data_IF_648065921656
#
_entry.id   IF_648065921656
#
_cell.length_a   1.000
_cell.length_b   1.000
_cell.length_c   1.000
_cell.angle_alpha   90.00
_cell.angle_beta   90.00
_cell.angle_gamma   90.00
#
_symmetry.space_group_name_H-M   'P 1'
#
loop_
_entity.id
_entity.type
_entity.pdbx_description
1 polymer ?
#
# COMPACT_ATOMS: atom_id res chain seq x y z
N UNK A 1 -7.31 11.10 -25.98
CA UNK A 1 -5.76 11.83 -25.46
C UNK A 1 -5.87 10.68 -24.16
N UNK A 2 -5.11 10.67 -23.92
CA UNK A 2 -4.48 10.11 -22.48
C UNK A 2 -4.95 10.59 -21.48
N UNK A 3 -6.25 10.62 -20.47
CA UNK A 3 -6.08 11.56 -18.95
C UNK A 3 -5.24 10.84 -18.00
N UNK A 4 -4.23 11.49 -17.84
CA UNK A 4 -3.10 11.62 -16.77
C UNK A 4 -3.35 12.05 -15.15
N UNK A 5 -3.37 10.59 -14.46
CA UNK A 5 -3.84 10.66 -12.88
C UNK A 5 -2.82 10.88 -12.12
N UNK A 6 -2.83 11.77 -11.33
CA UNK A 6 -1.51 11.92 -10.36
C UNK A 6 -1.47 10.33 -9.32
N UNK A 7 -2.46 9.55 -9.24
CA UNK A 7 -1.85 8.04 -8.93
C UNK A 7 -1.31 7.05 -9.79
N UNK A 8 -1.37 7.86 -10.64
CA UNK A 8 -0.60 6.87 -11.63
C UNK A 8 1.14 7.39 -12.13
N UNK A 9 1.54 8.68 -11.37
CA UNK A 9 2.93 9.51 -11.70
C UNK A 9 3.83 8.43 -11.30
N UNK A 10 3.86 7.70 -10.06
CA UNK A 10 4.88 6.75 -9.84
C UNK A 10 4.92 5.73 -10.42
N UNK A 11 4.35 4.98 -10.98
CA UNK A 11 4.15 4.22 -12.08
C UNK A 11 4.65 4.44 -12.98
N UNK A 12 4.09 5.64 -13.87
CA UNK A 12 4.51 5.73 -14.65
C UNK A 12 6.50 6.02 -15.01
N UNK A 13 6.19 6.96 -14.14
CA UNK A 13 7.95 6.98 -14.22
C UNK A 13 8.97 5.92 -13.99
N UNK A 14 8.67 5.30 -13.20
CA UNK A 14 9.03 3.31 -13.85
C UNK A 14 9.43 2.55 -15.00
N UNK A 15 7.49 3.44 -15.79
CA UNK A 15 7.24 2.39 -16.79
C UNK A 15 6.06 2.97 -17.34
N UNK A 16 6.41 4.25 -18.38
CA UNK A 16 6.02 4.72 -19.68
C UNK A 16 4.26 4.50 -19.33
N UNK A 17 4.42 3.51 -20.20
CA UNK A 17 3.62 2.45 -20.78
C UNK A 17 2.72 1.81 -20.09
N UNK A 18 2.55 1.87 -18.31
CA UNK A 18 1.76 1.39 -17.51
C UNK A 18 0.42 2.38 -17.11
N UNK A 19 0.57 3.81 -17.27
CA UNK A 19 -0.89 4.58 -17.29
C UNK A 19 -1.60 4.39 -18.46
N UNK A 20 -1.19 4.07 -19.64
CA UNK A 20 -2.01 3.24 -21.35
C UNK A 20 -2.28 2.40 -20.33
N UNK A 21 -1.46 1.08 -20.61
CA UNK A 21 -1.90 -0.42 -20.17
C UNK A 21 -3.22 0.12 -19.08
N UNK A 22 -3.48 0.60 -18.21
CA UNK A 22 -4.04 0.77 -17.28
C UNK A 22 -5.49 1.31 -17.50
N UNK A 23 -5.56 2.43 -18.45
CA UNK A 23 -6.52 3.36 -18.95
C UNK A 23 -7.62 2.19 -20.13
N UNK A 24 -6.16 1.06 -20.87
CA UNK A 24 -6.85 0.75 -21.96
C UNK A 24 -7.77 -0.78 -21.14
N UNK A 25 -7.65 -0.89 -19.67
CA UNK A 25 -8.07 -1.82 -19.21
C UNK A 25 -9.83 -1.70 -18.74
N UNK A 26 -10.02 -0.40 -18.67
CA UNK A 26 -11.03 0.15 -18.31
C UNK A 26 -11.11 -0.04 -16.94
N UNK A 27 -12.16 0.23 -16.14
CA UNK A 27 -12.95 0.02 -15.17
C UNK A 27 -12.84 -1.42 -14.49
N UNK A 28 -12.03 -2.29 -14.97
CA UNK A 28 -11.73 -4.01 -14.81
C UNK A 28 -10.97 -3.66 -13.33
N UNK A 29 -12.40 -3.51 -12.24
CA UNK A 29 -12.26 -3.62 -10.68
C UNK A 29 -11.14 -4.24 -10.57
N UNK A 30 -10.21 -4.22 -10.13
CA UNK A 30 -8.93 -4.93 -9.57
C UNK A 30 -10.18 -5.44 -8.18
N UNK A 31 -10.96 -6.34 -8.23
CA UNK A 31 -11.38 -6.19 -6.79
C UNK A 31 -10.71 -6.86 -6.14
N UNK A 32 -9.33 -6.43 -5.62
CA UNK A 32 -8.46 -6.89 -4.47
C UNK A 32 -9.23 -6.41 -3.23
N UNK A 33 -9.41 -7.29 -2.43
CA UNK A 33 -9.88 -6.60 -0.89
C UNK A 33 -8.86 -5.20 -0.22
N UNK A 34 -7.96 -5.47 -0.80
CA UNK A 34 -6.96 -4.28 -0.40
C UNK A 34 -7.55 -2.64 -0.94
N UNK A 35 -8.06 -2.50 -2.20
CA UNK A 35 -8.55 -1.61 -2.46
C UNK A 35 -9.67 -1.28 -1.81
N UNK A 36 -10.38 -2.42 -2.27
CA UNK A 36 -11.80 -2.08 -1.08
C UNK A 36 -11.90 -1.64 0.10
N UNK A 37 -10.76 -2.14 0.82
CA UNK A 37 -10.64 -1.68 2.43
C UNK A 37 -9.94 -0.10 2.44
N UNK A 38 -9.17 0.13 1.59
CA UNK A 38 -9.08 1.26 1.11
C UNK A 38 -10.00 2.16 1.25
N UNK A 39 -10.19 1.97 -0.55
CA UNK A 39 -12.14 2.79 -0.27
C UNK A 39 -12.62 3.54 0.57
N UNK A 40 -13.04 2.08 1.75
CA UNK A 40 -13.96 2.81 2.42
C UNK A 40 -12.88 3.15 3.73
N UNK A 41 -11.88 3.20 4.08
CA UNK A 41 -11.08 3.65 4.84
C UNK A 41 -11.06 5.45 4.64
N UNK A 42 -10.68 5.77 3.21
CA UNK A 42 -11.42 7.12 2.61
C UNK A 42 -12.39 7.63 3.31
N UNK A 43 -13.53 6.77 2.92
CA UNK A 43 -14.63 7.25 2.79
C UNK A 43 -15.20 7.41 4.63
N UNK A 44 -14.77 6.58 5.29
CA UNK A 44 -14.82 7.15 7.02
C UNK A 44 -13.93 8.16 7.52
N UNK A 45 -12.99 8.41 6.79
CA UNK A 45 -12.18 9.82 7.38
C UNK A 45 -12.90 10.82 6.95
N UNK A 46 -13.10 10.73 5.46
CA UNK A 46 -14.51 11.92 5.16
C UNK A 46 -15.84 12.55 5.77
N UNK A 47 -16.06 11.17 6.15
CA UNK A 47 -17.45 11.14 6.97
C UNK A 47 -17.61 11.51 8.12
N UNK A 48 -16.01 10.84 8.65
CA UNK A 48 -16.19 11.63 10.19
C UNK A 48 -15.54 13.08 9.98
N UNK A 49 -14.62 13.76 9.52
CA UNK A 49 -14.68 15.40 9.04
C UNK A 49 -15.86 16.04 8.67
N UNK A 50 -16.61 15.39 7.98
CA UNK A 50 -17.43 16.17 7.27
C UNK A 50 -19.10 15.97 8.31
N UNK A 51 -19.25 14.96 8.80
CA UNK A 51 -20.83 14.61 9.78
C UNK A 51 -20.51 14.06 10.96
N UNK A 52 -19.40 13.81 11.07
CA UNK A 52 -18.86 12.99 12.50
C UNK A 52 -18.92 11.88 12.99
N UNK A 53 -18.72 11.18 14.01
CA UNK A 53 -18.48 10.03 14.01
C UNK A 53 -19.59 8.73 13.82
N UNK A 54 -20.93 9.59 14.39
CA UNK A 54 -22.02 8.20 14.06
C UNK A 54 -22.20 7.91 12.39
N UNK A 55 -22.02 8.67 11.67
CA UNK A 55 -21.80 8.84 10.30
C UNK A 55 -20.89 7.89 10.05
N UNK A 56 -19.59 7.89 10.34
CA UNK A 56 -18.44 7.48 9.73
C UNK A 56 -18.64 5.88 10.16
N UNK A 57 -19.07 5.79 11.39
CA UNK A 57 -19.21 4.26 11.88
C UNK A 57 -20.09 3.43 11.16
N UNK A 58 -21.35 4.05 10.70
CA UNK A 58 -22.59 3.73 9.88
C UNK A 58 -21.97 2.87 8.60
N UNK A 59 -20.68 3.64 8.36
CA UNK A 59 -20.00 3.11 6.56
C UNK A 59 -19.71 1.97 7.05
N UNK A 60 -19.56 1.24 8.02
CA UNK A 60 -18.39 0.08 8.21
C UNK A 60 -19.50 -0.68 9.27
N UNK A 61 -20.51 -0.84 9.06
CA UNK A 61 -21.31 -1.17 10.20
C UNK A 61 -20.87 -2.78 9.73
N UNK A 62 -20.96 -3.69 8.52
CA UNK A 62 -20.52 -4.69 7.90
C UNK A 62 -19.03 -5.37 8.01
N UNK A 63 -18.35 -4.32 8.53
CA UNK A 63 -16.94 -4.51 8.46
C UNK A 63 -16.01 -4.18 10.19
N UNK A 64 -16.41 -4.81 11.32
CA UNK A 64 -16.26 -4.33 12.55
C UNK A 64 -14.72 -4.33 12.49
N UNK A 65 -13.95 -5.17 12.49
CA UNK A 65 -12.46 -4.68 12.59
C UNK A 65 -11.87 -3.47 11.99
N UNK A 66 -12.48 -3.10 10.84
CA UNK A 66 -11.87 -2.13 9.95
C UNK A 66 -12.10 -0.57 11.01
N UNK A 67 -13.41 -0.93 11.10
CA UNK A 67 -14.91 0.22 12.20
C UNK A 67 -13.57 0.18 13.15
N UNK A 68 -13.11 -0.46 14.41
CA UNK A 68 -12.36 -0.62 15.50
C UNK A 68 -10.67 0.28 15.18
N UNK A 69 -10.20 -0.23 13.74
CA UNK A 69 -8.92 0.41 13.44
C UNK A 69 -9.50 1.75 13.12
N UNK A 70 -10.47 2.17 12.36
CA UNK A 70 -10.88 3.69 11.92
C UNK A 70 -11.21 4.31 13.35
N UNK A 71 -11.84 4.03 14.18
CA UNK A 71 -11.97 4.58 15.29
C UNK A 71 -10.90 5.16 16.00
N UNK A 72 -9.91 4.04 16.30
CA UNK A 72 -8.76 4.06 17.37
C UNK A 72 -7.60 4.94 16.22
N UNK A 73 -7.71 5.17 15.07
CA UNK A 73 -6.85 5.98 13.95
C UNK A 73 -7.32 7.55 13.76
N UNK A 74 -8.43 7.60 14.14
CA UNK A 74 -9.16 9.11 14.22
C UNK A 74 -9.16 9.76 15.66
N UNK A 75 -9.25 8.82 16.53
CA UNK A 75 -8.91 9.42 17.66
C UNK A 75 -7.10 9.94 18.07
N UNK A 76 -6.24 9.38 17.36
CA UNK A 76 -5.17 9.06 16.88
C UNK A 76 -4.91 10.63 16.50
N UNK A 77 -5.65 10.68 15.41
CA UNK A 77 -5.46 11.95 14.04
C UNK A 77 -5.65 13.26 14.60
N UNK A 78 -6.81 13.08 15.48
CA UNK A 78 -7.08 14.70 16.31
C UNK A 78 -6.42 15.15 17.38
N UNK A 79 -5.51 13.97 17.76
CA UNK A 79 -4.12 14.45 18.41
C UNK A 79 -2.92 15.25 17.78
N UNK A 80 -3.16 14.79 16.56
CA UNK A 80 -2.01 15.27 15.52
C UNK A 80 -2.41 16.51 14.73
N UNK A 81 -3.88 16.21 13.82
CA UNK A 81 -4.80 17.39 13.39
C UNK A 81 -6.24 17.93 14.01
N UNK A 82 -6.34 18.62 15.07
CA UNK A 82 -7.41 19.25 15.57
C UNK A 82 -8.95 19.10 14.61
N UNK A 83 -9.55 18.20 14.97
CA UNK A 83 -11.07 18.54 13.89
C UNK A 83 -11.26 19.74 13.55
N UNK A 84 -11.43 20.68 14.69
CA UNK A 84 -11.71 21.76 14.28
C UNK A 84 -10.72 23.06 12.76
N UNK A 85 -9.45 22.24 13.01
CA UNK A 85 -8.76 22.49 11.38
C UNK A 85 -9.00 21.39 10.54
N UNK A 86 -9.06 20.54 10.61
CA UNK A 86 -9.96 19.75 9.49
C UNK A 86 -11.36 20.13 8.53
N UNK A 87 -12.12 20.37 10.05
CA UNK A 87 -13.27 21.13 9.07
C UNK A 87 -13.12 22.45 8.56
N UNK A 88 -12.33 23.18 8.28
CA UNK A 88 -11.54 24.54 7.62
C UNK A 88 -11.18 24.46 6.09
N UNK A 89 -10.93 22.57 5.95
CA UNK A 89 -10.58 22.15 4.22
C UNK A 89 -11.88 21.41 3.75
N UNK A 90 -11.58 20.95 2.68
CA UNK A 90 -12.49 20.61 1.57
C UNK A 90 -11.56 18.97 1.33
N UNK A 91 -12.59 17.94 1.67
CA UNK A 91 -12.62 16.44 1.30
C UNK A 91 -12.77 16.15 -0.21
N UNK A 92 -12.08 15.14 -0.81
CA UNK A 92 -12.53 14.68 -2.15
C UNK A 92 -12.63 15.76 -2.98
N UNK A 93 -11.35 16.66 -2.96
CA UNK A 93 -10.88 18.08 -3.72
C UNK A 93 -10.76 17.47 -5.57
N UNK A 94 -11.34 17.88 -6.76
CA UNK A 94 -10.61 17.70 -7.40
C UNK A 94 -10.22 18.71 -7.98
N UNK A 95 -8.87 18.60 -8.80
CA UNK A 95 -8.32 19.66 -9.24
C UNK A 95 -7.61 19.18 -10.34
N UNK A 96 -7.32 20.26 -11.72
CA UNK A 96 -6.00 19.86 -12.82
C UNK A 96 -5.15 20.75 -12.54
N UNK A 97 -3.88 19.96 -12.33
CA UNK A 97 -2.95 20.69 -12.94
C UNK A 97 -2.56 21.00 -14.08
N UNK A 98 -2.72 21.95 -15.04
CA UNK A 98 -1.95 22.30 -15.94
C UNK A 98 -0.60 22.58 -16.35
N UNK A 99 0.20 21.75 -17.26
CA UNK A 99 1.39 21.78 -17.31
C UNK A 99 1.69 22.34 -18.36
N UNK A 100 3.13 22.79 -19.31
CA UNK A 100 3.68 22.99 -20.06
C UNK A 100 3.15 21.80 -21.57
N UNK A 101 3.00 22.46 -22.39
CA UNK A 101 2.72 21.54 -23.80
C UNK A 101 1.42 20.95 -23.96
N UNK A 102 0.43 21.64 -23.18
CA UNK A 102 -1.02 20.90 -23.87
C UNK A 102 -1.14 20.17 -22.35
N UNK A 103 -0.38 19.67 -21.54
CA UNK A 103 -0.17 18.14 -20.77
C UNK A 103 -1.26 18.96 -19.62
N UNK A 104 -1.94 18.04 -18.83
CA UNK A 104 -2.96 18.36 -18.14
C UNK A 104 -2.90 16.92 -16.91
N UNK A 105 -2.74 17.17 -15.57
CA UNK A 105 -2.65 15.97 -14.29
C UNK A 105 -4.12 16.06 -13.50
N UNK A 106 -4.58 15.13 -13.77
CA UNK A 106 -6.18 15.34 -13.17
C UNK A 106 -5.45 14.97 -11.40
N UNK A 107 -6.15 15.07 -10.03
CA UNK A 107 -5.40 14.97 -8.70
C UNK A 107 -6.91 15.70 -8.36
N UNK A 108 -7.04 14.37 -7.57
CA UNK A 108 -8.08 14.35 -6.67
C UNK A 108 -7.59 14.02 -4.92
N UNK A 109 -7.78 15.45 -4.53
CA UNK A 109 -6.97 15.37 -2.86
C UNK A 109 -8.08 14.80 -2.08
N UNK A 110 -7.42 13.97 -0.89
CA UNK A 110 -8.46 13.44 0.12
C UNK A 110 -9.26 14.59 0.90
N UNK A 111 -8.14 15.83 1.22
CA UNK A 111 -8.29 16.57 1.85
C UNK A 111 -7.21 18.22 1.46
N UNK A 112 -7.60 19.05 1.77
CA UNK A 112 -6.96 20.43 1.11
C UNK A 112 -7.81 21.53 1.73
N UNK A 113 -6.80 22.65 2.31
CA UNK A 113 -7.38 23.88 2.83
C UNK A 113 -8.47 24.13 1.50
N UNK A 114 -9.50 24.78 2.41
CA UNK A 114 -10.54 25.65 1.41
C UNK A 114 -9.80 27.00 1.42
N UNK A 115 -9.52 27.72 0.27
CA UNK A 115 -8.42 29.14 -0.37
C UNK A 115 -9.39 30.06 1.20
N UNK A 116 -10.31 29.91 1.29
CA UNK A 116 -10.79 30.99 2.13
C UNK A 116 -9.92 31.18 3.46
N UNK A 117 -9.51 30.62 4.11
CA UNK A 117 -9.13 30.05 5.48
C UNK A 117 -8.25 31.72 5.59
N UNK A 118 -7.59 32.61 4.55
CA UNK A 118 -6.97 34.02 4.96
C UNK A 118 -6.88 34.59 4.03
N UNK A 119 -7.86 35.12 3.46
CA UNK A 119 -8.02 35.98 2.27
C UNK A 119 -7.92 37.71 2.64
N UNK A 120 -7.83 38.04 3.89
CA UNK A 120 -7.56 38.93 4.42
C UNK A 120 -6.00 39.36 4.72
N UNK A 121 -5.34 38.31 5.50
CA UNK A 121 -3.77 38.32 5.55
C UNK A 121 -3.07 38.06 4.69
N UNK A 122 -3.62 37.16 3.45
CA UNK A 122 -2.68 36.74 2.21
C UNK A 122 -1.60 35.99 2.79
N UNK A 123 -1.62 35.22 3.57
CA UNK A 123 -0.08 34.50 4.65
C UNK A 123 -0.64 33.32 5.34
N UNK A 124 -1.03 32.42 4.37
CA UNK A 124 -1.35 30.88 5.31
C UNK A 124 -1.03 30.09 3.96
N UNK A 125 0.32 28.79 4.53
CA UNK A 125 0.41 27.87 3.09
C UNK A 125 -1.04 27.19 3.04
N UNK A 126 -0.87 26.67 1.53
CA UNK A 126 -1.83 25.88 1.07
C UNK A 126 -1.59 24.31 1.98
N UNK A 127 -2.40 23.73 1.98
CA UNK A 127 -1.86 22.37 2.69
C UNK A 127 -2.84 21.76 2.27
N UNK A 128 -2.12 20.06 1.79
CA UNK A 128 -2.76 19.36 1.19
C UNK A 128 -2.60 17.85 2.02
N UNK A 129 -3.72 17.17 2.26
CA UNK A 129 -3.38 15.61 3.43
C UNK A 129 -4.07 14.76 2.30
N UNK A 130 -2.85 13.76 2.22
CA UNK A 130 -3.35 12.39 1.67
C UNK A 130 -3.50 11.04 2.56
N UNK A 131 -5.05 10.36 2.64
CA UNK A 131 -4.77 9.31 3.74
C UNK A 131 -4.40 8.03 2.46
N UNK A 132 -3.48 6.91 3.37
CA UNK A 132 -2.73 5.80 2.92
C UNK A 132 -3.09 4.65 4.16
N UNK A 133 -3.98 3.65 3.30
CA UNK A 133 -4.23 2.77 4.37
C UNK A 133 -3.05 1.82 4.09
N UNK A 134 -2.68 1.36 5.56
CA UNK A 134 -1.33 0.37 5.63
C UNK A 134 -0.13 0.67 6.27
N UNK A 135 0.82 0.34 6.12
CA UNK A 135 2.32 0.51 6.82
C UNK A 135 3.64 1.87 6.08
N UNK A 136 2.99 1.69 4.83
CA UNK A 136 3.76 2.65 3.89
C UNK A 136 4.73 2.07 3.27
N UNK A 137 5.56 1.11 3.78
CA UNK A 137 6.84 0.49 3.31
C UNK A 137 7.14 -0.12 1.97
N UNK A 138 5.95 0.76 1.01
CA UNK A 138 5.87 0.29 -0.39
C UNK A 138 6.15 1.78 -0.92
N UNK A 139 5.61 2.46 -0.41
CA UNK A 139 5.82 4.25 -0.62
C UNK A 139 7.00 4.61 -0.75
N UNK A 140 7.25 5.36 -1.89
CA UNK A 140 8.66 6.17 -2.14
C UNK A 140 8.97 7.38 -0.93
N UNK A 141 9.94 7.67 -0.19
CA UNK A 141 9.89 8.84 0.11
C UNK A 141 9.17 10.01 -0.12
N UNK A 142 8.51 10.87 0.64
CA UNK A 142 7.96 11.67 0.44
C UNK A 142 8.21 13.26 -0.74
N UNK A 143 9.60 13.12 -0.75
CA UNK A 143 10.19 13.98 -1.14
C UNK A 143 10.04 13.65 -2.67
N UNK A 144 10.28 11.99 -2.98
CA UNK A 144 9.96 11.49 -4.38
C UNK A 144 9.22 11.05 -4.48
N UNK A 145 7.74 11.46 -3.87
CA UNK A 145 6.39 11.02 -4.12
C UNK A 145 5.98 12.29 -5.09
N UNK A 146 5.62 11.57 -6.63
CA UNK A 146 4.87 12.41 -7.60
C UNK A 146 3.88 12.71 -7.27
N UNK A 147 2.81 12.08 -6.79
CA UNK A 147 1.41 12.11 -6.25
C UNK A 147 1.59 13.28 -5.76
N UNK A 148 2.45 13.23 -4.64
CA UNK A 148 2.28 14.24 -3.31
C UNK A 148 2.57 15.84 -4.35
N UNK A 149 3.77 15.74 -4.60
CA UNK A 149 4.70 16.90 -5.65
C UNK A 149 3.11 17.25 -6.48
N UNK A 150 2.66 16.66 -7.68
CA UNK A 150 1.53 17.03 -8.30
C UNK A 150 0.26 17.79 -7.29
N UNK A 151 -0.25 16.99 -6.50
CA UNK A 151 -1.41 17.12 -5.70
C UNK A 151 -0.66 18.84 -4.97
N UNK A 152 0.71 19.26 -4.41
CA UNK A 152 0.98 20.48 -4.24
C UNK A 152 0.77 21.69 -5.27
N UNK A 153 1.16 20.90 -6.11
CA UNK A 153 1.42 22.15 -7.00
C UNK A 153 0.03 22.53 -7.96
N UNK A 154 -1.01 21.39 -8.06
CA UNK A 154 -2.36 21.72 -8.40
C UNK A 154 -2.97 22.45 -7.68
N UNK A 155 -2.53 22.51 -5.61
CA UNK A 155 -3.20 23.68 -5.04
C UNK A 155 -3.02 24.93 -5.67
N UNK A 156 -1.54 25.29 -5.21
CA UNK A 156 -0.66 26.57 -5.60
C UNK A 156 -1.22 26.82 -7.16
N UNK A 157 -1.29 25.96 -8.21
CA UNK A 157 -1.49 26.60 -9.31
C UNK A 157 -3.07 26.73 -9.21
N UNK A 158 -4.05 25.97 -8.79
CA UNK A 158 -5.56 26.65 -8.45
C UNK A 158 -5.88 27.93 -7.83
N UNK A 159 -5.38 28.30 -6.79
CA UNK A 159 -5.30 29.11 -5.22
C UNK A 159 -4.27 30.80 -5.55
N UNK A 160 -3.04 30.41 -6.35
CA UNK A 160 -2.34 31.47 -6.05
C UNK A 160 -1.39 30.98 -4.85
N UNK A 161 -0.19 31.44 -5.10
CA UNK A 161 0.61 31.30 -3.35
C UNK A 161 1.88 30.63 -4.18
N UNK A 162 2.69 31.01 -3.35
CA UNK A 162 4.07 30.41 -3.34
C UNK A 162 4.91 29.43 -2.18
N UNK A 163 3.69 28.55 -1.76
CA UNK A 163 4.39 27.87 -0.60
C UNK A 163 2.81 26.58 -0.48
N UNK A 164 3.19 25.53 -0.30
CA UNK A 164 2.20 24.54 0.00
C UNK A 164 2.83 23.23 1.46
N UNK A 165 2.21 23.16 2.20
CA UNK A 165 2.45 21.59 2.76
C UNK A 165 1.55 20.47 2.40
N UNK A 166 2.11 19.57 2.43
CA UNK A 166 1.73 18.00 2.13
C UNK A 166 2.20 17.48 2.89
N UNK A 167 0.88 16.76 3.30
CA UNK A 167 0.95 15.47 4.62
C UNK A 167 0.34 14.04 3.70
N UNK A 168 1.23 13.22 4.41
CA UNK A 168 1.34 11.66 3.76
C UNK A 168 0.55 11.17 5.00
N UNK A 169 -0.76 10.58 5.33
CA UNK A 169 -0.95 9.88 6.39
C UNK A 169 -0.59 8.68 6.39
N UNK A 170 0.08 7.87 7.24
CA UNK A 170 0.00 6.70 7.09
C UNK A 170 -1.24 5.74 7.91
N UNK A 171 -2.56 5.40 7.83
CA UNK A 171 -3.66 4.92 9.21
C UNK A 171 -2.85 4.19 9.68
N UNK A 172 -2.27 2.86 8.92
CA UNK A 172 -1.88 1.34 9.77
C UNK A 172 -0.60 2.00 11.01
N UNK A 173 0.10 2.53 9.77
CA UNK A 173 1.46 3.09 10.84
C UNK A 173 1.35 4.37 11.54
N UNK A 174 0.32 5.31 12.05
CA UNK A 174 -0.13 6.03 12.50
C UNK A 174 1.62 7.22 12.30
N UNK A 175 1.83 7.78 11.72
CA UNK A 175 2.52 8.58 11.43
C UNK A 175 2.16 9.14 9.89
N UNK A 176 2.58 10.39 10.06
CA UNK A 176 2.67 11.37 9.39
C UNK A 176 3.86 11.51 8.65
N UNK A 177 4.12 11.47 7.14
CA UNK A 177 5.08 11.67 6.72
C UNK A 177 4.94 13.95 6.04
N UNK A 178 5.73 14.55 6.19
CA UNK A 178 5.12 15.87 5.88
C UNK A 178 6.31 16.15 4.63
N UNK A 179 6.06 17.44 4.28
CA UNK A 179 6.67 18.12 2.82
C UNK A 179 6.36 19.28 2.51
N UNK A 180 7.08 20.35 2.54
CA UNK A 180 6.89 21.70 2.30
C UNK A 180 7.68 21.93 0.79
N UNK A 181 6.96 22.59 0.03
CA UNK A 181 7.17 23.28 -1.11
C UNK A 181 7.47 23.99 -1.17
N UNK A 182 8.43 25.33 -2.00
CA UNK A 182 8.22 26.85 -2.01
C UNK A 182 9.32 26.71 -3.24
N UNK A 183 8.69 28.08 -3.80
CA UNK A 183 9.98 28.42 -4.53
C UNK A 183 10.49 27.91 -5.58
N UNK A 184 11.78 27.49 -5.69
CA UNK A 184 12.44 26.53 -6.26
C UNK A 184 12.27 24.88 -6.10
N UNK A 185 11.63 24.73 -5.12
CA UNK A 185 11.32 23.02 -4.95
C UNK A 185 9.80 23.28 -5.92
N UNK A 186 9.15 24.18 -6.08
CA UNK A 186 8.02 23.97 -6.65
C UNK A 186 7.88 24.54 -8.14
N UNK A 187 8.87 24.98 -8.24
CA UNK A 187 9.62 25.33 -10.14
C UNK A 187 9.70 23.74 -10.33
N UNK A 188 11.27 23.63 -10.01
CA UNK A 188 11.75 21.90 -10.16
C UNK A 188 10.68 20.63 -10.11
N UNK A 189 10.00 20.65 -9.41
CA UNK A 189 8.88 19.80 -9.18
C UNK A 189 8.04 19.78 -10.37
N UNK A 190 7.41 21.08 -10.95
CA UNK A 190 7.11 21.38 -12.41
C UNK A 190 7.45 20.71 -13.41
N UNK A 191 9.25 21.50 -13.72
CA UNK A 191 9.63 21.15 -14.50
C UNK A 191 9.80 19.13 -14.47
N UNK A 192 9.97 18.71 -13.34
CA UNK A 192 10.08 17.16 -13.51
C UNK A 192 8.43 16.27 -13.70
N UNK A 193 7.84 16.76 -12.96
CA UNK A 193 6.11 16.51 -13.59
C UNK A 193 6.15 16.37 -14.95
N UNK A 194 6.43 17.87 -15.54
CA UNK A 194 6.67 17.88 -16.96
C UNK A 194 7.21 16.80 -17.82
N UNK A 195 8.49 16.55 -17.38
CA UNK A 195 9.35 15.28 -18.11
C UNK A 195 8.88 14.43 -17.92
N UNK A 196 8.13 14.00 -16.69
CA UNK A 196 7.44 12.46 -16.06
C UNK A 196 6.61 12.80 -17.30
N UNK A 197 5.27 13.78 -17.44
CA UNK A 197 4.41 13.32 -18.00
C UNK A 197 4.32 13.42 -20.00
N UNK A 198 5.21 14.26 -19.99
CA UNK A 198 5.97 14.18 -21.50
C UNK A 198 6.31 12.39 -21.91
N UNK A 199 7.31 11.93 -20.77
CA UNK A 199 7.66 10.47 -20.84
C UNK A 199 6.56 9.42 -21.25
N UNK A 200 5.15 9.55 -20.60
CA UNK A 200 4.11 8.96 -20.33
C UNK A 200 4.08 9.02 -21.65
N UNK A 201 3.53 10.26 -22.11
CA UNK A 201 2.65 10.22 -23.77
C UNK A 201 3.61 9.56 -24.88
N UNK A 202 4.75 10.01 -24.98
CA UNK A 202 5.57 10.10 -26.01
C UNK A 202 5.60 8.46 -26.61
N UNK A 203 5.89 7.26 -25.07
CA UNK A 203 6.51 5.81 -24.71
C UNK A 203 5.23 5.24 -24.58
N UNK A 204 3.84 5.39 -25.27
CA UNK A 204 3.01 4.30 -24.30
C UNK A 204 2.92 3.32 -24.79
N UNK A 205 4.02 2.23 -25.31
CA UNK A 205 3.95 0.66 -25.68
C UNK A 205 5.22 0.50 -24.75
N UNK A 206 6.17 1.71 -24.13
CA UNK A 206 7.40 1.29 -23.24
C UNK A 206 6.84 0.56 -21.85
N UNK A 207 7.17 -0.68 -22.04
CA UNK A 207 6.93 -1.37 -20.85
C UNK A 207 8.16 -1.79 -20.01
N UNK A 208 8.56 -1.34 -18.59
CA UNK A 208 9.71 -1.85 -18.17
C UNK A 208 9.62 -2.36 -16.55
N UNK A 209 10.35 -3.84 -17.02
CA UNK A 209 10.00 -4.95 -15.27
C UNK A 209 10.92 -4.14 -14.68
N UNK A 210 10.67 -4.25 -13.29
CA UNK A 210 11.18 -3.65 -11.96
C UNK A 210 10.54 -3.95 -10.42
N UNK A 211 10.66 -3.79 -9.44
CA UNK A 211 10.12 -4.11 -8.25
C UNK A 211 8.56 -2.86 -8.28
N UNK A 212 8.66 -2.23 -9.25
CA UNK A 212 7.05 -1.41 -9.15
C UNK A 212 6.03 -1.96 -9.80
N UNK A 213 6.32 -3.37 -10.17
CA UNK A 213 5.92 -4.13 -11.04
C UNK A 213 4.65 -4.90 -9.73
N UNK A 214 5.48 -5.02 -8.60
CA UNK A 214 4.65 -5.42 -7.37
C UNK A 214 3.39 -4.49 -7.55
N UNK A 215 3.09 -3.28 -7.64
CA UNK A 215 2.39 -2.52 -6.97
C UNK A 215 1.25 -2.35 -8.43
N UNK A 216 1.74 -2.32 -9.66
CA UNK A 216 1.23 -2.24 -10.65
C UNK A 216 -0.27 -2.76 -11.38
N UNK A 217 -1.27 -2.55 -11.06
CA UNK A 217 -2.64 -2.54 -11.19
C UNK A 217 -2.84 -3.29 -12.62
N UNK A 218 -2.14 -2.99 -13.31
CA UNK A 218 -2.06 -3.79 -14.21
C UNK A 218 -1.37 -5.06 -14.54
N UNK A 219 -0.52 -5.72 -13.77
CA UNK A 219 0.99 -6.08 -13.70
C UNK A 219 0.00 -7.17 -14.35
N UNK A 220 -0.97 -8.03 -14.08
CA UNK A 220 -1.70 -9.35 -14.76
C UNK A 220 -2.21 -9.29 -16.32
N UNK A 221 -2.37 -8.10 -16.89
CA UNK A 221 -2.45 -8.04 -17.97
C UNK A 221 -1.29 -7.04 -18.85
N UNK A 222 -0.19 -7.25 -18.94
CA UNK A 222 0.95 -6.34 -18.91
C UNK A 222 1.78 -7.58 -19.78
N UNK A 223 2.17 -7.49 -21.21
CA UNK A 223 2.48 -8.22 -22.09
C UNK A 223 3.94 -8.71 -21.60
N UNK A 224 5.01 -8.04 -21.74
CA UNK A 224 6.18 -7.86 -20.99
C UNK A 224 6.19 -8.85 -19.78
N UNK A 225 5.24 -8.77 -18.62
CA UNK A 225 5.26 -9.72 -17.55
C UNK A 225 5.23 -11.22 -18.17
N UNK A 226 3.88 -11.07 -18.98
CA UNK A 226 3.26 -12.86 -19.21
C UNK A 226 4.47 -13.52 -19.65
N UNK A 227 5.46 -12.41 -20.76
CA UNK A 227 6.04 -13.31 -21.78
C UNK A 227 7.78 -13.66 -20.87
N UNK A 228 8.08 -12.67 -20.25
CA UNK A 228 8.83 -13.23 -18.59
C UNK A 228 8.77 -14.14 -17.86
N UNK A 229 7.60 -14.65 -17.71
CA UNK A 229 7.07 -15.52 -16.62
C UNK A 229 7.09 -16.64 -17.86
N UNK A 230 7.10 -17.34 -19.25
CA UNK A 230 6.87 -18.15 -20.03
C UNK A 230 8.06 -18.32 -20.41
N UNK A 231 9.06 -17.22 -20.70
CA UNK A 231 10.39 -17.72 -20.99
C UNK A 231 11.61 -18.14 -19.57
N UNK A 232 10.87 -17.82 -18.69
CA UNK A 232 11.06 -18.38 -17.60
C UNK A 232 10.79 -19.19 -16.93
N UNK A 233 9.73 -20.16 -17.25
CA UNK A 233 8.98 -21.35 -17.25
C UNK A 233 9.85 -22.01 -18.43
N UNK A 234 10.03 -21.93 -19.09
CA UNK A 234 10.91 -22.68 -20.11
C UNK A 234 12.30 -22.98 -19.63
N UNK A 235 13.22 -22.20 -18.90
CA UNK A 235 13.91 -22.40 -18.27
C UNK A 235 14.38 -23.05 -16.37
N UNK A 236 13.19 -22.82 -16.32
CA UNK A 236 13.12 -23.79 -15.08
C UNK A 236 14.02 -25.18 -15.58
N UNK A 237 15.13 -25.37 -14.96
CA UNK A 237 15.81 -27.49 -15.13
C UNK A 237 15.01 -27.76 -14.36
N UNK A 238 14.56 -29.07 -15.06
CA UNK A 238 13.85 -29.86 -14.41
C UNK A 238 14.21 -30.82 -12.36
N UNK A 239 15.77 -29.92 -12.58
CA UNK A 239 16.38 -30.47 -11.43
C UNK A 239 17.40 -28.93 -11.27
N UNK A 240 16.71 -28.71 -10.34
CA UNK A 240 17.37 -26.96 -9.43
C UNK A 240 18.91 -27.89 -8.90
N UNK A 241 19.77 -27.96 -8.79
CA UNK A 241 20.63 -28.31 -7.95
C UNK A 241 21.10 -26.83 -7.16
N UNK A 242 22.14 -26.87 -6.20
CA UNK A 242 22.83 -25.52 -5.84
C UNK A 242 23.44 -25.03 -6.59
N UNK A 243 23.09 -24.20 -7.48
CA UNK A 243 23.56 -23.32 -8.61
C UNK A 243 24.31 -22.36 -7.76
N UNK A 244 25.34 -22.35 -7.59
CA UNK A 244 26.27 -20.56 -7.42
C UNK A 244 25.67 -19.27 -8.45
N UNK A 245 24.86 -18.55 -8.32
CA UNK A 245 23.98 -17.35 -9.01
C UNK A 245 25.17 -16.41 -8.94
N UNK A 246 25.61 -15.99 -10.27
CA UNK A 246 25.96 -14.72 -10.54
C UNK A 246 25.15 -13.72 -9.93
N UNK A 247 25.77 -12.25 -9.55
CA UNK A 247 24.59 -10.96 -9.14
C UNK A 247 24.00 -10.80 -10.18
N UNK A 248 23.88 -11.09 -11.39
CA UNK A 248 22.65 -10.42 -12.56
C UNK A 248 21.75 -11.90 -12.48
N UNK A 249 22.56 -12.61 -12.31
CA UNK A 249 21.44 -14.07 -11.98
C UNK A 249 20.44 -14.05 -11.14
N UNK A 250 21.17 -13.63 -9.79
CA UNK A 250 20.27 -13.55 -8.82
C UNK A 250 19.39 -12.55 -8.44
N UNK A 251 19.74 -11.08 -9.36
CA UNK A 251 18.56 -10.25 -9.44
C UNK A 251 18.06 -10.91 -10.24
N UNK A 252 17.78 -11.57 -11.66
CA UNK A 252 16.73 -12.02 -12.70
C UNK A 252 16.16 -13.16 -11.81
N UNK A 253 16.64 -14.23 -11.40
CA UNK A 253 15.11 -14.98 -10.25
C UNK A 253 14.93 -14.17 -9.19
N UNK A 254 15.25 -13.30 -8.67
CA UNK A 254 14.49 -12.61 -7.63
C UNK A 254 13.29 -11.98 -7.98
N UNK A 255 13.35 -11.49 -9.06
CA UNK A 255 12.13 -10.57 -10.02
C UNK A 255 11.00 -11.48 -10.46
N UNK A 256 11.60 -12.96 -10.56
CA UNK A 256 11.09 -14.48 -11.45
C UNK A 256 10.46 -15.14 -9.86
N UNK A 257 10.77 -14.89 -9.45
CA UNK A 257 10.09 -15.66 -8.15
C UNK A 257 9.00 -14.81 -7.35
N UNK A 258 8.90 -13.45 -7.77
CA UNK A 258 7.94 -12.30 -7.36
C UNK A 258 6.74 -12.96 -8.63
N UNK A 259 7.37 -12.96 -9.23
CA UNK A 259 6.17 -12.99 -10.48
C UNK A 259 5.38 -13.80 -10.75
N UNK A 260 6.37 -15.33 -10.26
CA UNK A 260 5.80 -16.90 -10.04
C UNK A 260 5.08 -17.09 -8.76
N UNK A 261 5.60 -15.99 -7.39
CA UNK A 261 4.36 -16.84 -6.48
C UNK A 261 3.35 -15.96 -6.67
N UNK A 262 3.03 -14.86 -7.51
CA UNK A 262 1.45 -13.85 -7.77
C UNK A 262 0.87 -14.77 -8.23
N UNK A 263 1.29 -15.27 -9.31
CA UNK A 263 1.00 -16.35 -10.05
C UNK A 263 0.38 -17.71 -9.61
N UNK A 264 1.19 -18.20 -8.63
CA UNK A 264 0.94 -19.29 -7.78
C UNK A 264 -0.56 -18.64 -6.82
N UNK A 265 -0.43 -17.84 -6.28
CA UNK A 265 -1.19 -17.09 -5.38
C UNK A 265 -2.93 -17.04 -6.04
N UNK A 266 -2.56 -16.55 -7.38
CA UNK A 266 -4.40 -16.50 -8.07
C UNK A 266 -4.54 -17.69 -8.66
N UNK A 267 -3.38 -18.77 -8.71
CA UNK A 267 -3.98 -20.05 -9.27
C UNK A 267 -4.57 -20.76 -8.01
N UNK A 268 -4.15 -20.53 -6.70
CA UNK A 268 -4.44 -20.97 -5.30
C UNK A 268 -5.76 -20.34 -4.98
N UNK A 269 -5.92 -18.89 -5.25
CA UNK A 269 -7.16 -18.63 -5.42
C UNK A 269 -8.52 -18.99 -6.05
N UNK A 270 -8.01 -19.54 -7.34
CA UNK A 270 -8.91 -20.07 -8.06
C UNK A 270 -9.09 -21.64 -8.09
N UNK A 271 -8.61 -22.59 -7.52
CA UNK A 271 -8.58 -23.55 -7.37
C UNK A 271 -9.48 -23.46 -5.66
N UNK A 272 -8.99 -22.76 -5.05
CA UNK A 272 -10.01 -22.67 -3.94
C UNK A 272 -11.51 -22.31 -4.34
N UNK A 273 -11.61 -21.40 -5.00
CA UNK A 273 -13.13 -20.87 -5.44
C UNK A 273 -13.75 -22.45 -6.38
N UNK A 274 -13.03 -22.63 -7.09
CA UNK A 274 -13.57 -24.35 -7.60
C UNK A 274 -13.61 -25.30 -6.45
N UNK A 275 -13.23 -25.43 -5.19
CA UNK A 275 -13.32 -26.64 -4.57
C UNK A 275 -14.56 -25.93 -3.31
N UNK A 276 -14.23 -24.34 -2.96
CA UNK A 276 -15.76 -24.17 -2.50
C UNK A 276 -16.86 -24.81 -3.09
N UNK A 277 -17.30 -24.44 -4.43
CA UNK A 277 -18.14 -24.52 -5.82
C UNK A 277 -18.56 -25.88 -5.76
N UNK A 278 -17.77 -26.88 -4.67
CA UNK A 278 -17.97 -28.55 -5.20
C UNK A 278 -17.14 -29.14 -5.81
N UNK A 279 -15.98 -28.46 -6.65
CA UNK A 279 -15.27 -29.33 -7.95
C UNK A 279 -14.30 -30.53 -7.18
N UNK A 280 -13.68 -31.02 -7.47
CA UNK A 280 -12.86 -32.22 -7.48
C UNK A 280 -11.42 -32.45 -8.01
N UNK A 281 -10.73 -32.44 -7.44
CA UNK A 281 -9.43 -32.52 -8.12
C UNK A 281 -8.56 -33.75 -6.91
N UNK A 282 -8.20 -34.77 -7.62
CA UNK A 282 -7.01 -35.99 -7.34
C UNK A 282 -6.24 -36.18 -8.30
N UNK A 283 -4.88 -36.74 -8.26
CA UNK A 283 -3.63 -36.82 -8.58
C UNK A 283 -3.29 -37.83 -7.39
N UNK A 284 -2.78 -38.89 -8.01
CA UNK A 284 -1.65 -40.12 -7.42
C UNK A 284 -2.47 -40.96 -6.14
N UNK A 285 -3.56 -40.52 -6.45
CA UNK A 285 -4.29 -41.60 -5.15
C UNK A 285 -4.78 -40.76 -4.05
N UNK A 286 -4.42 -39.09 -4.33
CA UNK A 286 -4.46 -38.12 -2.89
C UNK A 286 -5.43 -37.00 -3.68
N UNK A 287 -6.47 -36.31 -2.90
CA UNK A 287 -7.40 -35.74 -3.06
C UNK A 287 -6.87 -34.26 -2.24
N UNK A 288 -7.24 -33.09 -3.67
CA UNK A 288 -6.88 -31.74 -2.76
C UNK A 288 -8.19 -30.83 -1.95
N UNK A 289 -7.66 -30.87 -1.15
CA UNK A 289 -8.99 -30.18 -0.09
C UNK A 289 -8.82 -28.93 0.71
N UNK A 290 -9.79 -28.10 1.02
CA UNK A 290 -9.68 -27.24 1.70
C UNK A 290 -9.62 -27.18 2.99
N UNK A 291 -8.80 -26.76 3.77
CA UNK A 291 -8.30 -27.70 4.92
C UNK A 291 -8.66 -25.83 5.89
N UNK A 292 -9.72 -26.09 6.83
CA UNK A 292 -9.38 -24.70 7.78
C UNK A 292 -8.34 -25.03 8.77
N UNK A 293 -7.59 -23.97 9.89
CA UNK A 293 -6.96 -24.14 10.65
C UNK A 293 -6.50 -22.57 11.06
N UNK A 294 -6.12 -22.22 12.09
CA UNK A 294 -5.93 -21.22 12.99
C UNK A 294 -4.50 -20.54 13.13
N UNK A 295 -4.42 -19.35 12.67
CA UNK A 295 -3.31 -18.72 13.11
C UNK A 295 -2.87 -17.30 14.02
N UNK A 296 -2.24 -17.72 14.66
CA UNK A 296 -2.31 -16.44 15.72
C UNK A 296 -2.06 -15.10 14.97
N UNK A 297 -2.89 -14.12 15.29
CA UNK A 297 -2.79 -12.89 14.66
C UNK A 297 -2.62 -12.03 16.06
N UNK A 298 -1.93 -11.24 15.83
CA UNK A 298 -1.17 -10.26 16.80
C UNK A 298 -2.00 -8.55 16.53
N UNK A 299 -3.02 -8.36 17.37
CA UNK A 299 -4.15 -7.27 17.49
C UNK A 299 -3.28 -6.07 17.73
N UNK A 300 -2.76 -6.61 19.16
CA UNK A 300 -1.83 -5.00 19.22
C UNK A 300 -0.30 -4.70 19.14
N UNK A 301 0.03 -4.98 18.31
CA UNK A 301 1.74 -4.56 17.72
C UNK A 301 2.59 -3.54 18.52
N UNK A 302 2.13 -2.81 19.08
CA UNK A 302 3.20 -1.78 20.16
C UNK A 302 3.62 -2.65 21.21
N UNK A 303 2.13 -2.79 22.07
CA UNK A 303 2.64 -3.19 23.39
C UNK A 303 3.21 -4.85 22.94
N UNK A 304 2.69 -5.70 21.86
CA UNK A 304 3.93 -7.36 22.05
C UNK A 304 5.20 -6.74 21.66
N UNK A 305 5.33 -5.77 20.92
CA UNK A 305 6.76 -5.12 20.33
C UNK A 305 7.74 -4.69 21.86
N UNK A 306 6.78 -3.76 22.61
CA UNK A 306 7.37 -3.57 23.68
C UNK A 306 7.97 -4.32 24.90
N UNK A 307 6.96 -5.35 24.88
CA UNK A 307 7.26 -6.93 25.54
C UNK A 307 8.10 -7.74 24.88
N UNK A 308 8.55 -7.47 23.98
CA UNK A 308 9.43 -8.15 23.18
C UNK A 308 11.09 -7.82 23.22
N UNK A 309 10.96 -6.45 22.67
CA UNK A 309 12.42 -5.53 23.76
C UNK A 309 12.45 -6.03 25.18
N UNK A 310 11.88 -5.53 26.11
CA UNK A 310 12.05 -6.12 27.35
C UNK A 310 12.37 -7.67 27.60
N UNK A 311 12.22 -8.59 26.43
CA UNK A 311 12.09 -9.92 26.76
C UNK A 311 14.06 -9.98 26.00
N UNK A 312 13.91 -9.85 24.55
CA UNK A 312 15.67 -9.86 23.76
C UNK A 312 16.20 -8.37 23.43
N UNK A 313 15.57 -7.29 24.04
CA UNK A 313 16.26 -6.05 23.92
C UNK A 313 16.76 -5.39 22.65
N UNK A 314 17.53 -5.38 22.19
CA UNK A 314 18.10 -4.53 20.53
C UNK A 314 17.39 -5.64 18.97
N UNK A 315 17.39 -6.66 19.65
CA UNK A 315 17.11 -8.13 18.17
C UNK A 315 15.63 -8.18 18.01
N UNK A 316 14.85 -7.33 18.94
CA UNK A 316 13.64 -7.41 18.94
C UNK A 316 13.32 -6.60 17.27
N UNK A 317 14.29 -5.47 17.26
CA UNK A 317 14.24 -5.20 15.53
C UNK A 317 13.95 -5.39 14.46
N UNK A 318 14.45 -6.80 14.41
CA UNK A 318 14.32 -7.60 13.01
C UNK A 318 12.75 -8.02 13.49
N UNK A 319 11.64 -8.26 14.64
CA UNK A 319 10.71 -8.07 14.88
C UNK A 319 9.45 -7.60 14.16
N UNK A 320 9.84 -6.14 13.76
CA UNK A 320 9.04 -5.14 13.63
C UNK A 320 7.62 -5.40 12.86
N UNK A 321 7.84 -6.45 12.19
CA UNK A 321 6.32 -7.11 11.32
C UNK A 321 5.64 -7.83 12.46
N UNK A 322 6.31 -8.17 13.47
CA UNK A 322 5.77 -8.97 14.57
C UNK A 322 4.45 -10.51 14.23
N UNK A 323 5.31 -11.20 13.87
CA UNK A 323 4.56 -12.70 13.22
C UNK A 323 5.66 -13.73 14.16
N UNK A 324 4.99 -14.65 14.58
CA UNK A 324 5.39 -16.15 15.36
C UNK A 324 7.16 -16.33 14.82
N UNK A 325 6.77 -16.75 13.74
CA UNK A 325 8.76 -16.68 13.11
C UNK A 325 9.37 -15.90 13.57
N UNK A 326 9.00 -14.31 13.04
CA UNK A 326 9.98 -12.92 13.64
C UNK A 326 10.60 -13.07 15.29
N UNK A 327 9.52 -13.86 15.97
CA UNK A 327 9.48 -13.35 17.44
C UNK A 327 10.80 -14.48 17.64
N UNK A 328 10.59 -15.96 16.88
CA UNK A 328 11.43 -17.27 17.22
C UNK A 328 12.67 -16.63 17.07
N UNK A 329 13.22 -16.55 15.25
CA UNK A 329 14.25 -15.62 14.70
C UNK A 329 14.94 -14.70 15.64
N UNK A 330 14.35 -13.79 16.76
CA UNK A 330 14.68 -12.53 17.46
C UNK A 330 15.38 -13.15 18.43
N UNK A 331 14.39 -13.91 19.16
CA UNK A 331 14.52 -14.86 20.50
C UNK A 331 15.87 -15.91 20.16
N UNK A 332 16.12 -16.53 19.09
CA UNK A 332 17.68 -17.45 18.49
C UNK A 332 18.26 -16.28 18.63
N UNK A 333 18.53 -15.38 17.78
CA UNK A 333 19.52 -13.86 17.75
C UNK A 333 19.78 -13.41 19.11
N UNK A 334 19.24 -13.46 19.84
CA UNK A 334 19.38 -13.17 21.74
C UNK A 334 20.00 -14.43 22.09
N UNK A 335 20.04 -15.25 21.69
CA UNK A 335 20.93 -16.11 22.39
C UNK A 335 19.89 -17.23 23.20
N UNK A 336 19.04 -17.47 22.75
CA UNK A 336 17.88 -18.14 24.20
C UNK A 336 17.65 -19.32 23.53
N UNK A 337 18.08 -20.34 24.72
CA UNK A 337 18.10 -21.56 24.51
C UNK A 337 16.51 -21.94 24.37
N UNK A 338 15.75 -22.99 23.40
CA UNK A 338 14.63 -23.39 23.09
C UNK A 338 13.72 -22.26 22.45
N UNK A 339 14.04 -21.47 21.90
CA UNK A 339 13.26 -20.05 21.15
C UNK A 339 11.99 -20.68 20.87
N UNK A 340 11.94 -21.63 20.46
CA UNK A 340 10.84 -22.10 19.95
C UNK A 340 9.41 -22.59 21.14
N UNK A 341 9.78 -22.88 21.96
CA UNK A 341 8.98 -23.39 23.45
C UNK A 341 8.63 -21.85 24.31
N UNK A 342 9.92 -20.85 23.59
CA UNK A 342 9.97 -19.54 24.09
C UNK A 342 8.65 -18.71 23.55
N UNK A 343 8.66 -19.17 22.58
CA UNK A 343 7.80 -18.45 21.26
C UNK A 343 6.43 -18.88 21.94
N UNK A 344 6.19 -20.13 21.83
CA UNK A 344 4.73 -20.60 22.21
C UNK A 344 4.56 -20.09 23.61
N UNK A 345 5.52 -19.70 24.70
CA UNK A 345 4.60 -19.78 25.99
C UNK A 345 4.49 -17.90 26.09
N UNK A 346 5.38 -17.29 25.06
CA UNK A 346 5.11 -15.52 24.75
C UNK A 346 3.52 -15.66 24.23
N UNK A 347 3.61 -16.11 22.88
CA UNK A 347 2.29 -16.11 22.51
C UNK A 347 0.87 -16.57 23.36
N UNK A 348 0.82 -17.89 24.40
CA UNK A 348 0.05 -18.38 25.20
C UNK A 348 0.05 -16.76 26.11
N UNK A 349 0.60 -16.35 26.77
CA UNK A 349 0.78 -14.89 27.59
C UNK A 349 0.07 -13.89 27.08
N UNK A 350 0.45 -14.04 25.85
CA UNK A 350 -0.36 -12.23 24.81
C UNK A 350 -1.49 -12.50 24.48
N UNK A 351 -2.44 -13.96 24.15
CA UNK A 351 -3.46 -14.55 24.51
C UNK A 351 -4.20 -13.90 25.56
N UNK A 352 -3.41 -14.65 26.74
CA UNK A 352 -4.05 -14.22 27.95
C UNK A 352 -4.51 -12.94 28.28
N UNK A 353 -3.51 -11.72 27.42
CA UNK A 353 -3.84 -10.23 27.70
C UNK A 353 -4.78 -10.01 27.09
N UNK A 354 -4.76 -10.63 25.76
CA UNK A 354 -6.26 -9.85 24.65
C UNK A 354 -5.36 -9.73 23.36
N UNK A 355 -3.90 -9.34 23.29
CA UNK A 355 -2.99 -8.93 22.35
C UNK A 355 -2.58 -9.75 21.64
N UNK A 356 -3.36 -11.09 21.49
CA UNK A 356 -3.31 -12.23 20.52
C UNK A 356 -4.56 -12.79 20.44
N UNK A 357 -5.27 -13.11 19.22
CA UNK A 357 -5.93 -13.57 18.70
C UNK A 357 -5.96 -14.69 17.78
N UNK A 358 -6.83 -15.61 17.62
CA UNK A 358 -6.60 -16.72 16.63
C UNK A 358 -7.80 -16.35 15.87
N UNK A 359 -7.06 -16.32 14.48
CA UNK A 359 -7.84 -16.45 13.36
C UNK A 359 -7.86 -17.64 12.42
N UNK A 360 -9.01 -17.44 12.20
CA UNK A 360 -9.16 -18.71 11.10
C UNK A 360 -8.31 -18.64 10.06
N UNK A 361 -8.05 -19.30 9.60
CA UNK A 361 -7.60 -19.47 7.87
C UNK A 361 -7.56 -20.79 6.83
N UNK A 362 -8.51 -20.67 5.86
CA UNK A 362 -7.62 -21.60 4.51
C UNK A 362 -7.16 -21.67 4.16
N UNK A 363 -6.85 -23.05 3.72
CA UNK A 363 -5.31 -23.87 2.82
C UNK A 363 -5.82 -24.99 2.41
N UNK A 364 -5.63 -25.18 0.95
CA UNK A 364 -5.62 -26.31 0.26
C UNK A 364 -4.36 -26.86 0.30
N UNK A 365 -4.87 -28.71 0.96
CA UNK A 365 -3.94 -29.51 0.91
C UNK A 365 -4.06 -31.00 0.48
N UNK A 366 -3.20 -31.61 -0.07
CA UNK A 366 -3.33 -32.69 -0.80
C UNK A 366 -3.69 -33.81 0.73
N UNK A 367 -4.59 -34.75 0.60
CA UNK A 367 -5.27 -35.93 1.77
C UNK A 367 -5.07 -37.22 0.92
#
# INVERSE_FOLDING_TARGET
>A
MLELHASSLNIGYHCPGAPHLLASLGERKAGSNRLYRGTLAHSYVQAWIEQGDAAADALLEQEPTLREEMRSFVDWLETQMPLGWLHRGQCERSLILPLPGELQVHCRLDWSTAVALDMRSGKGPCHVVDWKLGWGGHLPPIDRDLQMLAYGLALVSAHGGDEVEVDRVLIGARRIDHLELSGLELMSGLELLTAVCRDIVDHPDQRILGIHCEQCLAREACPERLATVEQVSALIPREVGVLALTDEQARRWAMVRGVMRDRVDQLDGALARYLEAGGYVEEGGKRLVLSQYEVDQIVDHQTVLAELVAEVGGYASSAMQTSKGLVEEALLAAGTRDAKKRTKSLFERWREKGLVTKQGRQAMRWR
#
